data_IF_090835918947
#
_entry.id   IF_090835918947
#
_cell.length_a   1.000
_cell.length_b   1.000
_cell.length_c   1.000
_cell.angle_alpha   90.00
_cell.angle_beta   90.00
_cell.angle_gamma   90.00
#
_symmetry.space_group_name_H-M   'P 1'
#
loop_
_entity.id
_entity.type
_entity.pdbx_description
1 polymer ?
#
# COMPACT_ATOMS: atom_id res chain seq x y z
N UNK A 1 55.88 -5.59 -12.58
CA UNK A 1 55.64 -5.52 -11.19
C UNK A 1 54.35 -4.34 -10.78
N UNK A 2 53.55 -4.33 -11.51
CA UNK A 2 52.61 -2.86 -11.48
C UNK A 2 51.17 -3.27 -11.80
N UNK A 3 50.62 -4.27 -11.63
CA UNK A 3 49.02 -4.48 -11.21
C UNK A 3 48.30 -4.92 -10.02
N UNK A 4 48.86 -4.65 -9.19
CA UNK A 4 48.34 -4.85 -7.43
C UNK A 4 47.44 -3.42 -7.24
N UNK A 5 47.39 -2.72 -7.72
CA UNK A 5 46.73 -0.90 -7.40
C UNK A 5 45.58 -0.95 -7.49
N UNK A 6 44.93 -1.29 -8.83
CA UNK A 6 43.53 -1.34 -9.05
C UNK A 6 42.46 -1.81 -8.44
N UNK A 7 42.95 -2.69 -7.65
CA UNK A 7 41.83 -4.10 -7.33
C UNK A 7 41.93 -3.63 -5.92
N UNK A 8 42.25 -2.77 -5.07
CA UNK A 8 42.12 -2.12 -3.52
C UNK A 8 41.08 -0.97 -3.52
N UNK A 9 41.20 0.02 -5.14
CA UNK A 9 40.48 0.76 -4.70
C UNK A 9 38.76 0.31 -4.97
N UNK A 10 38.71 -0.43 -6.10
CA UNK A 10 37.27 -1.64 -6.21
C UNK A 10 36.62 -1.90 -4.94
N UNK A 11 37.66 -2.77 -4.02
CA UNK A 11 37.27 -3.30 -2.96
C UNK A 11 36.70 -2.33 -1.96
N UNK A 12 37.54 -1.13 -1.84
CA UNK A 12 37.40 -0.13 -0.48
C UNK A 12 36.43 0.62 -1.27
N UNK A 13 35.87 0.59 -2.07
CA UNK A 13 34.17 1.56 -3.05
C UNK A 13 33.27 0.43 -2.60
N UNK A 14 33.68 -0.93 -2.70
CA UNK A 14 32.33 -2.12 -2.46
C UNK A 14 31.96 -2.03 -1.34
N UNK A 15 33.05 -2.16 -0.33
CA UNK A 15 32.68 -2.08 1.09
C UNK A 15 31.95 -0.71 1.59
N UNK A 16 32.26 0.43 1.16
CA UNK A 16 31.64 1.75 1.34
C UNK A 16 30.25 1.48 0.37
N UNK A 17 29.55 1.44 -0.47
CA UNK A 17 28.37 0.83 -0.68
C UNK A 17 27.54 -0.52 0.08
N UNK A 18 28.35 -1.25 0.37
CA UNK A 18 28.06 -2.43 1.48
C UNK A 18 27.55 -1.65 2.58
N UNK A 19 28.37 -0.61 3.64
CA UNK A 19 27.75 -0.06 4.49
C UNK A 19 26.67 0.89 4.65
N UNK A 20 26.76 1.57 3.40
CA UNK A 20 25.78 2.75 2.98
C UNK A 20 24.53 1.92 2.80
N UNK A 21 23.99 0.34 2.15
CA UNK A 21 23.25 -0.23 2.14
C UNK A 21 22.94 -0.94 3.11
N UNK A 22 23.74 -0.78 4.09
CA UNK A 22 23.49 -2.04 5.58
C UNK A 22 22.73 -0.78 6.22
N UNK A 23 23.24 0.51 6.42
CA UNK A 23 22.51 2.24 7.02
C UNK A 23 21.39 1.95 6.97
N UNK A 24 21.28 1.85 5.13
CA UNK A 24 19.68 2.45 4.78
C UNK A 24 18.88 1.31 5.33
N UNK A 25 19.33 0.08 5.58
CA UNK A 25 18.64 -1.54 5.68
C UNK A 25 18.20 -1.22 7.37
N UNK A 26 19.21 -0.77 7.96
CA UNK A 26 18.94 -0.75 9.55
C UNK A 26 17.95 0.40 9.79
N UNK A 27 17.97 1.70 9.17
CA UNK A 27 17.45 2.54 8.82
C UNK A 27 16.11 2.09 8.61
N UNK A 28 15.39 1.20 7.51
CA UNK A 28 13.96 0.55 7.42
C UNK A 28 13.93 -0.57 8.75
N UNK A 29 14.49 -0.95 9.00
CA UNK A 29 14.00 -1.91 10.03
C UNK A 29 14.30 -1.41 11.58
N UNK A 30 14.61 -0.23 11.64
CA UNK A 30 14.05 0.55 12.86
C UNK A 30 12.81 1.53 12.92
N UNK A 31 12.83 1.97 11.59
CA UNK A 31 11.68 2.57 11.34
C UNK A 31 10.07 1.48 11.81
N UNK A 32 10.27 -0.03 11.23
CA UNK A 32 9.30 -0.79 11.36
C UNK A 32 8.65 -1.46 12.65
N UNK A 33 10.06 -1.44 13.55
CA UNK A 33 10.00 -1.61 14.68
C UNK A 33 9.44 -0.58 15.71
N UNK A 34 9.36 1.06 14.82
CA UNK A 34 8.63 2.35 15.77
C UNK A 34 7.23 2.03 15.21
N UNK A 35 7.28 1.65 13.81
CA UNK A 35 5.72 1.27 13.70
C UNK A 35 5.32 0.30 14.31
N UNK A 36 5.74 -1.20 14.43
CA UNK A 36 5.08 -1.67 15.14
C UNK A 36 4.93 -1.64 16.74
N UNK A 37 5.95 -0.70 17.12
CA UNK A 37 5.69 -0.48 18.69
C UNK A 37 4.11 0.60 18.91
N UNK A 38 4.41 1.92 17.84
CA UNK A 38 2.86 2.36 17.78
C UNK A 38 1.70 1.32 17.03
N UNK A 39 1.26 0.72 16.76
CA UNK A 39 0.30 -0.56 16.35
C UNK A 39 0.44 -0.66 18.01
N UNK A 40 0.59 -0.70 19.08
CA UNK A 40 0.54 -1.39 20.32
C UNK A 40 -0.31 -0.17 21.14
N UNK A 41 -0.01 1.16 20.67
CA UNK A 41 -0.38 2.14 21.44
C UNK A 41 -1.70 2.18 21.51
N UNK A 42 -3.00 2.35 22.22
CA UNK A 42 -4.15 2.11 22.29
C UNK A 42 -4.57 3.96 22.14
N UNK A 43 -5.21 4.28 21.57
CA UNK A 43 -6.19 5.74 21.77
C UNK A 43 -6.64 5.57 23.18
N UNK A 44 -6.77 7.02 23.35
CA UNK A 44 -7.27 7.41 25.02
C UNK A 44 -8.74 7.13 24.69
N UNK A 45 -9.01 6.58 25.77
CA UNK A 45 -11.01 6.39 25.89
C UNK A 45 -11.61 5.54 25.55
N UNK A 46 -11.24 4.61 25.37
CA UNK A 46 -11.64 3.11 24.29
C UNK A 46 -11.07 1.51 25.21
N UNK A 47 -12.25 0.86 25.52
CA UNK A 47 -12.23 0.12 26.06
C UNK A 47 -11.86 -1.12 25.46
N UNK A 48 -10.39 -1.66 25.18
CA UNK A 48 -9.97 -2.89 24.54
C UNK A 48 -10.51 -4.20 24.90
N UNK A 49 -11.56 -4.05 25.71
CA UNK A 49 -12.60 -5.41 26.00
C UNK A 49 -13.64 -5.35 24.71
N UNK A 50 -14.25 -4.28 25.22
CA UNK A 50 -15.27 -3.88 23.98
C UNK A 50 -14.83 -3.96 22.66
N UNK A 51 -13.72 -3.17 22.23
CA UNK A 51 -12.97 -2.89 21.28
C UNK A 51 -12.92 -4.85 20.91
N UNK A 52 -12.06 -5.30 21.14
CA UNK A 52 -12.35 -7.17 20.88
C UNK A 52 -13.29 -7.61 20.51
N UNK A 53 -14.63 -7.45 21.38
CA UNK A 53 -15.76 -8.08 21.07
C UNK A 53 -15.81 -7.42 19.58
N UNK A 54 -16.44 -6.21 19.45
CA UNK A 54 -16.75 -5.97 17.64
C UNK A 54 -15.86 -6.36 17.11
N UNK A 55 -15.05 -6.58 16.65
CA UNK A 55 -14.06 -6.99 16.11
C UNK A 55 -14.55 -8.38 15.62
N UNK A 56 -14.80 -9.07 16.71
CA UNK A 56 -14.96 -10.73 16.36
C UNK A 56 -16.13 -10.60 15.99
N UNK A 57 -16.97 -9.97 16.28
CA UNK A 57 -18.42 -9.92 15.39
C UNK A 57 -18.33 -9.43 13.81
N UNK A 58 -17.29 -8.93 13.67
CA UNK A 58 -17.35 -7.67 12.53
C UNK A 58 -15.87 -8.10 11.82
N UNK A 59 -15.11 -9.10 11.80
CA UNK A 59 -14.16 -9.94 11.60
C UNK A 59 -14.23 -10.16 9.95
N UNK A 60 -15.40 -10.82 9.52
CA UNK A 60 -15.39 -11.11 8.27
C UNK A 60 -15.88 -10.54 7.43
N UNK A 61 -16.18 -8.70 7.28
CA UNK A 61 -16.63 -7.67 6.90
C UNK A 61 -15.20 -7.07 6.40
N UNK A 62 -15.61 -6.13 5.77
CA UNK A 62 -14.49 -4.66 5.25
C UNK A 62 -13.88 -4.21 6.66
N UNK A 63 -14.28 -4.84 7.59
CA UNK A 63 -13.13 -3.69 8.56
C UNK A 63 -12.28 -4.87 8.63
N UNK A 64 -12.45 -6.58 8.98
CA UNK A 64 -11.39 -7.13 8.52
C UNK A 64 -10.24 -7.02 7.82
N UNK A 65 -10.32 -6.62 5.89
CA UNK A 65 -9.59 -6.56 5.76
C UNK A 65 -8.66 -5.34 5.48
N UNK A 66 -9.31 -4.20 6.40
CA UNK A 66 -8.61 -3.00 6.53
C UNK A 66 -7.27 -3.37 7.70
N UNK A 67 -8.39 -4.42 8.55
CA UNK A 67 -7.41 -4.66 9.93
C UNK A 67 -6.15 -5.75 9.29
N UNK A 68 -5.74 -5.90 8.27
CA UNK A 68 -4.76 -6.55 7.06
C UNK A 68 -3.44 -6.20 6.98
N UNK A 69 -4.45 -4.56 6.57
CA UNK A 69 -3.17 -3.74 5.55
C UNK A 69 -2.91 -2.81 7.03
N UNK A 70 -3.45 -2.80 8.08
CA UNK A 70 -3.10 -1.63 9.34
C UNK A 70 -2.23 -2.73 10.39
N UNK A 71 -2.37 -3.91 10.01
CA UNK A 71 -1.47 -4.82 10.74
C UNK A 71 -1.73 -5.39 11.86
N UNK A 72 -3.20 -5.17 12.37
CA UNK A 72 -3.63 -5.39 13.25
C UNK A 72 -4.01 -4.23 14.16
N UNK A 73 -3.56 -3.15 14.04
CA UNK A 73 -3.80 -1.66 14.53
C UNK A 73 -5.21 -1.13 14.69
N UNK A 74 -6.17 -1.95 13.95
CA UNK A 74 -7.45 -1.29 13.96
C UNK A 74 -8.10 -2.43 15.04
N UNK A 75 -8.01 -3.87 15.43
CA UNK A 75 -8.74 -4.72 15.91
C UNK A 75 -7.99 -4.18 17.40
N UNK A 76 -6.75 -3.38 17.68
CA UNK A 76 -6.64 -3.00 19.16
C UNK A 76 -6.93 -1.40 19.14
N UNK A 77 -7.12 -0.83 18.15
CA UNK A 77 -8.08 0.75 18.14
C UNK A 77 -6.31 1.36 18.70
N UNK A 78 -5.16 1.44 17.82
CA UNK A 78 -4.43 1.90 18.15
C UNK A 78 -4.09 3.46 17.55
N UNK A 79 -3.44 4.45 17.81
CA UNK A 79 -2.94 5.28 17.09
C UNK A 79 -2.89 5.32 15.57
N UNK A 80 -2.06 4.40 14.99
CA UNK A 80 -2.33 4.02 13.54
C UNK A 80 -3.44 3.40 13.13
N UNK A 81 -4.36 3.52 13.83
CA UNK A 81 -5.48 2.69 13.54
C UNK A 81 -6.20 2.69 11.94
N UNK A 82 -5.98 4.12 11.29
CA UNK A 82 -6.31 4.53 9.81
C UNK A 82 -5.56 3.74 9.17
N UNK A 83 -4.33 3.32 9.49
CA UNK A 83 -2.86 3.10 8.61
C UNK A 83 -2.18 4.36 7.89
N UNK A 84 -2.23 3.98 6.35
CA UNK A 84 -1.55 4.89 5.74
C UNK A 84 -2.83 5.32 4.76
N UNK A 85 -3.42 4.60 5.15
CA UNK A 85 -4.74 4.60 3.95
C UNK A 85 -5.23 5.56 3.46
N UNK A 86 -5.46 7.06 4.15
CA UNK A 86 -5.69 8.33 3.89
C UNK A 86 -4.48 9.04 2.89
N UNK A 87 -3.34 8.76 3.43
CA UNK A 87 -2.51 9.01 2.45
C UNK A 87 -2.25 8.30 0.79
N UNK A 88 -3.26 6.86 0.73
CA UNK A 88 -2.62 5.85 -0.42
C UNK A 88 -4.04 6.83 -1.18
N UNK A 89 -5.76 7.49 -0.61
CA UNK A 89 -6.70 7.46 -1.10
C UNK A 89 -6.12 9.08 -1.71
N UNK A 90 -5.59 10.01 -0.86
CA UNK A 90 -4.99 11.31 -1.26
C UNK A 90 -4.32 11.23 -2.40
N UNK A 91 -3.01 9.76 -2.26
CA UNK A 91 -1.98 9.95 -3.62
C UNK A 91 -3.21 9.73 -5.07
N UNK A 92 -3.84 8.39 -4.78
CA UNK A 92 -4.59 8.34 -6.13
C UNK A 92 -5.93 9.69 -6.41
N UNK A 93 -6.56 10.05 -5.86
CA UNK A 93 -7.00 11.61 -6.12
C UNK A 93 -6.18 12.18 -6.93
N UNK A 94 -4.92 12.43 -6.35
CA UNK A 94 -4.62 13.56 -7.26
C UNK A 94 -3.22 12.86 -8.27
N UNK A 95 -3.14 11.60 -8.21
CA UNK A 95 -2.72 11.11 -9.76
C UNK A 95 -4.16 10.98 -10.94
N UNK A 96 -5.37 10.67 -10.51
CA UNK A 96 -6.32 10.92 -11.25
C UNK A 96 -6.43 12.31 -12.01
N UNK A 97 -6.17 13.44 -10.90
CA UNK A 97 -6.14 14.70 -11.35
C UNK A 97 -5.63 14.95 -12.29
N UNK A 98 -4.20 14.56 -11.89
CA UNK A 98 -3.37 14.90 -12.61
C UNK A 98 -3.11 14.36 -14.29
N UNK A 99 -4.13 13.35 -14.23
CA UNK A 99 -4.38 12.91 -15.52
C UNK A 99 -5.52 13.69 -16.93
N UNK A 100 -6.49 14.37 -15.67
CA UNK A 100 -7.68 15.21 -16.04
C UNK A 100 -7.51 16.12 -16.29
N UNK A 101 -6.65 17.20 -15.15
CA UNK A 101 -6.51 18.89 -15.00
C UNK A 101 -5.00 18.71 -16.03
N UNK A 102 -5.34 19.57 -17.10
CA UNK A 102 -4.01 20.36 -18.03
C UNK A 102 -3.33 20.96 -17.05
N UNK A 103 -3.17 21.80 -15.96
CA UNK A 103 -1.92 22.61 -14.92
C UNK A 103 -1.76 21.41 -14.17
N UNK A 104 -2.13 20.23 -13.50
CA UNK A 104 -1.48 19.40 -13.18
C UNK A 104 -0.30 18.63 -13.71
N UNK A 105 -1.10 18.62 -14.93
CA UNK A 105 -0.03 17.77 -16.04
C UNK A 105 1.14 18.19 -16.34
N UNK A 106 0.79 19.99 -16.56
CA UNK A 106 1.77 20.40 -16.61
C UNK A 106 2.76 20.88 -15.45
N UNK A 107 2.82 20.81 -14.44
CA UNK A 107 3.25 20.34 -13.20
C UNK A 107 3.70 19.24 -12.96
N UNK A 108 3.03 18.44 -13.81
CA UNK A 108 4.09 17.20 -14.02
C UNK A 108 5.39 17.06 -14.29
N UNK A 109 5.54 17.78 -15.38
CA UNK A 109 6.20 17.66 -16.68
C UNK A 109 7.32 18.99 -16.28
N UNK A 110 6.94 19.63 -15.48
CA UNK A 110 8.26 20.90 -14.79
C UNK A 110 9.18 20.17 -13.86
N UNK A 111 9.49 18.73 -13.84
CA UNK A 111 9.98 17.27 -13.50
C UNK A 111 9.90 17.86 -11.69
N UNK A 112 11.50 17.63 -11.29
CA UNK A 112 11.51 17.67 -9.76
C UNK A 112 10.67 18.70 -8.91
N UNK A 113 10.82 19.84 -9.22
CA UNK A 113 9.92 20.86 -8.81
C UNK A 113 8.18 20.99 -8.54
N UNK A 114 7.79 20.04 -9.71
CA UNK A 114 6.58 20.21 -9.97
C UNK A 114 6.05 18.76 -9.40
N UNK A 115 6.71 17.82 -9.17
CA UNK A 115 6.52 16.50 -8.32
C UNK A 115 6.52 16.66 -7.59
N UNK A 116 7.08 17.79 -6.41
CA UNK A 116 7.59 18.07 -5.03
C UNK A 116 6.05 18.92 -4.81
N UNK A 117 5.67 19.87 -5.64
CA UNK A 117 4.32 20.48 -5.23
C UNK A 117 2.94 19.65 -5.30
N UNK A 118 3.06 18.39 -6.50
CA UNK A 118 2.01 17.59 -6.63
C UNK A 118 1.96 16.51 -5.03
N UNK A 119 3.18 16.31 -4.56
CA UNK A 119 3.29 15.77 -2.97
C UNK A 119 2.88 16.29 -1.73
N UNK A 120 3.12 18.10 -2.19
CA UNK A 120 2.64 19.05 -1.38
C UNK A 120 1.00 18.85 -1.06
N UNK A 121 0.35 19.01 -2.14
CA UNK A 121 -1.20 19.10 -2.56
C UNK A 121 -1.58 16.94 -1.61
N UNK A 122 -0.93 15.93 -2.13
CA UNK A 122 -1.11 14.59 -1.34
C UNK A 122 -0.54 14.97 0.09
N UNK A 123 -0.49 15.52 0.45
CA UNK A 123 0.28 16.19 2.26
C UNK A 123 -1.18 16.51 2.59
N UNK A 124 -1.49 17.61 1.61
CA UNK A 124 -2.76 18.32 2.80
C UNK A 124 -4.22 17.35 2.66
N UNK A 125 -4.33 17.17 0.83
CA UNK A 125 -5.35 16.01 0.80
C UNK A 125 -5.56 15.12 1.81
N UNK A 126 -4.54 14.27 2.73
CA UNK A 126 -4.34 13.72 3.46
C UNK A 126 -4.59 13.71 4.95
N UNK A 127 -4.27 15.36 5.40
CA UNK A 127 -4.91 15.42 6.28
C UNK A 127 -5.92 16.18 6.28
N UNK A 128 -6.69 16.46 5.33
CA UNK A 128 -7.96 17.03 5.05
C UNK A 128 -8.97 15.14 5.31
N UNK A 129 -8.36 14.48 4.44
CA UNK A 129 -9.09 12.97 4.57
C UNK A 129 -9.08 12.26 6.05
N UNK A 130 -7.77 12.34 6.13
CA UNK A 130 -7.52 11.63 7.62
C UNK A 130 -8.35 12.19 8.88
N UNK A 131 -8.73 13.86 8.83
CA UNK A 131 -9.30 14.25 10.03
C UNK A 131 -10.57 13.88 9.64
N UNK A 132 -11.35 14.22 8.30
CA UNK A 132 -12.58 13.49 7.95
C UNK A 132 -13.15 12.21 8.58
N UNK A 133 -11.94 11.14 7.87
CA UNK A 133 -11.95 9.99 8.25
C UNK A 133 -12.41 9.63 9.71
N UNK A 134 -11.31 10.11 10.41
CA UNK A 134 -10.92 10.19 11.92
C UNK A 134 -12.48 10.64 12.68
N UNK A 135 -12.98 11.87 12.50
CA UNK A 135 -14.41 11.93 12.95
C UNK A 135 -15.34 10.95 12.32
N UNK A 136 -15.71 10.78 11.27
CA UNK A 136 -16.25 9.38 11.10
C UNK A 136 -15.96 8.27 12.20
N UNK A 137 -15.08 7.41 12.34
CA UNK A 137 -14.99 6.56 13.26
C UNK A 137 -14.92 6.90 14.80
N UNK A 138 -14.50 8.04 14.98
CA UNK A 138 -14.96 8.87 16.41
C UNK A 138 -16.21 8.56 16.94
N UNK A 139 -17.29 8.79 15.86
CA UNK A 139 -19.02 9.10 15.85
C UNK A 139 -19.13 7.15 15.84
N UNK A 140 -19.14 6.70 15.25
CA UNK A 140 -19.24 5.14 15.21
C UNK A 140 -19.28 4.40 16.33
N UNK A 141 -17.92 4.91 16.27
CA UNK A 141 -16.85 3.97 18.62
C UNK A 141 -17.60 4.08 19.05
N UNK A 142 -18.48 5.61 19.43
CA UNK A 142 -19.64 6.30 20.22
C UNK A 142 -21.03 5.30 20.58
N UNK A 143 -21.05 4.86 19.06
CA UNK A 143 -22.74 4.80 18.65
C UNK A 143 -22.67 3.14 18.54
N UNK A 144 -21.34 2.53 19.35
CA UNK A 144 -21.37 1.30 19.67
C UNK A 144 -20.79 0.82 20.73
N UNK A 145 -20.61 1.88 21.89
CA UNK A 145 -20.39 1.75 23.28
C UNK A 145 -18.90 0.88 23.70
N UNK A 146 -18.34 1.60 22.51
CA UNK A 146 -16.60 1.20 23.05
C UNK A 146 -15.95 2.10 23.78
N UNK A 147 -16.68 3.57 23.63
CA UNK A 147 -15.85 4.46 24.59
C UNK A 147 -16.46 4.24 25.81
N UNK A 148 -15.47 4.52 26.70
CA UNK A 148 -15.64 4.74 28.12
C UNK A 148 -16.21 6.24 27.95
N UNK A 149 -16.26 7.11 28.11
CA UNK A 149 -17.19 8.27 28.38
C UNK A 149 -17.35 8.70 26.71
N UNK A 150 -18.46 8.44 26.28
CA UNK A 150 -19.21 9.21 24.67
C UNK A 150 -19.45 10.75 25.19
N UNK A 151 -19.29 11.56 23.84
CA UNK A 151 -19.15 12.62 23.80
C UNK A 151 -18.19 13.79 23.27
N UNK A 152 -18.50 14.88 23.31
CA UNK A 152 -17.33 15.79 22.50
C UNK A 152 -16.07 15.63 22.61
N UNK A 153 -15.50 16.01 23.82
CA UNK A 153 -14.33 15.67 24.21
C UNK A 153 -13.78 14.15 23.66
N UNK A 154 -14.26 13.44 23.86
CA UNK A 154 -14.10 11.94 23.17
C UNK A 154 -13.81 11.67 21.81
N UNK A 155 -14.32 12.72 20.99
CA UNK A 155 -14.74 12.57 19.14
C UNK A 155 -13.22 13.19 19.55
N UNK A 156 -12.82 14.48 20.26
CA UNK A 156 -11.82 15.33 19.33
C UNK A 156 -10.68 14.83 19.85
N UNK A 157 -10.66 14.15 20.82
CA UNK A 157 -9.22 13.41 21.58
C UNK A 157 -9.07 12.28 20.18
N UNK A 158 -9.78 11.31 20.43
CA UNK A 158 -9.87 10.07 19.13
C UNK A 158 -9.16 10.39 17.58
N UNK A 159 -10.00 11.80 17.37
CA UNK A 159 -9.92 12.67 15.63
C UNK A 159 -8.09 12.84 15.58
N UNK A 160 -7.93 13.80 16.87
CA UNK A 160 -6.36 13.91 17.17
C UNK A 160 -5.18 12.98 16.79
N UNK A 161 -5.64 11.88 18.15
CA UNK A 161 -4.68 11.04 18.21
C UNK A 161 -4.68 10.12 16.54
N UNK A 162 -5.85 9.80 15.92
CA UNK A 162 -5.75 8.76 14.63
C UNK A 162 -5.15 10.05 13.47
N UNK A 163 -5.30 11.41 12.96
CA UNK A 163 -4.79 12.66 12.39
C UNK A 163 -3.31 11.91 12.92
N UNK A 164 -2.74 12.47 14.02
CA UNK A 164 -1.50 12.71 14.51
C UNK A 164 -0.65 10.79 13.91
N UNK A 165 -1.44 10.46 14.23
CA UNK A 165 -0.86 8.98 13.96
C UNK A 165 -0.92 8.35 12.24
N UNK A 166 -1.36 8.80 12.11
CA UNK A 166 -1.79 9.09 10.25
C UNK A 166 -0.76 10.05 9.83
N UNK A 167 -0.55 10.75 10.04
CA UNK A 167 1.02 12.14 9.94
C UNK A 167 2.14 11.43 10.15
N UNK A 168 2.35 10.89 11.54
CA UNK A 168 3.30 10.41 12.00
C UNK A 168 3.74 9.42 10.71
N UNK A 169 2.83 8.59 10.47
CA UNK A 169 3.03 7.43 9.61
C UNK A 169 3.23 7.88 8.00
N UNK A 170 2.92 8.93 7.59
CA UNK A 170 3.33 9.62 6.25
C UNK A 170 4.71 9.87 6.11
N UNK A 171 4.89 10.66 7.35
CA UNK A 171 6.71 11.03 7.92
C UNK A 171 7.35 10.29 7.75
N UNK A 172 7.08 9.62 8.53
CA UNK A 172 8.13 8.09 8.77
C UNK A 172 7.96 7.34 6.80
N UNK A 173 7.09 6.87 6.23
CA UNK A 173 7.11 6.64 5.20
C UNK A 173 7.86 7.19 3.93
N UNK A 174 8.24 8.72 4.28
CA UNK A 174 9.03 9.56 3.78
C UNK A 174 10.24 9.06 3.59
N UNK A 175 10.73 9.38 4.84
CA UNK A 175 12.41 9.13 5.61
C UNK A 175 12.33 7.94 5.16
N UNK A 176 11.44 6.83 5.08
CA UNK A 176 12.27 5.51 4.85
C UNK A 176 12.42 5.69 3.03
N UNK A 177 11.60 6.68 2.72
CA UNK A 177 12.14 6.45 1.13
C UNK A 177 13.11 7.52 0.72
N UNK A 178 13.39 8.42 1.60
CA UNK A 178 14.56 9.51 1.15
C UNK A 178 15.86 8.31 2.10
N UNK A 179 15.95 7.91 3.15
CA UNK A 179 17.28 7.25 3.88
C UNK A 179 17.45 6.03 3.75
N UNK A 180 16.13 4.84 3.20
CA UNK A 180 15.79 3.95 3.43
C UNK A 180 16.26 3.60 1.92
N UNK A 181 15.57 2.22 1.76
CA UNK A 181 16.17 1.40 -0.01
C UNK A 181 14.22 1.17 -0.34
N UNK A 182 14.03 1.61 -1.22
CA UNK A 182 12.57 1.16 -1.85
C UNK A 182 11.54 2.53 -1.58
N UNK A 183 10.46 2.16 -1.86
CA UNK A 183 9.13 3.24 -1.50
C UNK A 183 8.80 2.80 -0.03
N UNK A 184 9.28 4.03 0.79
CA UNK A 184 8.73 3.77 2.20
C UNK A 184 7.20 3.22 2.35
N UNK A 185 6.23 4.12 1.54
CA UNK A 185 5.00 3.62 1.66
C UNK A 185 4.37 1.88 1.07
N UNK A 186 5.26 1.73 0.54
CA UNK A 186 4.89 0.32 -0.16
C UNK A 186 5.41 -0.58 0.74
N UNK A 187 6.60 -0.51 1.50
CA UNK A 187 7.27 -0.96 2.72
C UNK A 187 6.47 -1.26 4.18
N UNK A 188 5.63 -0.16 4.59
CA UNK A 188 5.09 -0.36 5.56
C UNK A 188 3.54 -0.71 5.24
N UNK A 189 3.06 -0.86 4.32
CA UNK A 189 2.10 -1.52 3.78
C UNK A 189 2.13 -3.26 3.92
N UNK A 190 3.59 -3.10 3.17
CA UNK A 190 4.29 -4.90 3.50
C UNK A 190 4.07 -5.35 4.96
N UNK A 191 5.28 -4.69 5.70
CA UNK A 191 5.77 -4.67 6.51
C UNK A 191 4.32 -4.99 7.98
N UNK A 192 3.27 -4.33 7.91
CA UNK A 192 1.57 -4.94 8.15
C UNK A 192 0.95 -5.79 7.89
N UNK A 193 1.15 -6.13 6.46
CA UNK A 193 0.09 -7.47 6.53
C UNK A 193 1.17 -8.47 6.65
N UNK A 194 2.53 -8.93 6.65
CA UNK A 194 3.46 -9.90 6.74
C UNK A 194 3.20 -9.74 8.01
N UNK A 195 2.91 -9.04 9.44
CA UNK A 195 3.04 -8.97 10.43
C UNK A 195 1.70 -9.58 10.96
N UNK A 196 0.83 -9.72 10.40
CA UNK A 196 -0.35 -10.54 10.29
C UNK A 196 -0.11 -12.22 10.28
N UNK A 197 0.87 -12.78 9.19
CA UNK A 197 0.89 -14.07 8.64
C UNK A 197 0.93 -14.73 10.33
N UNK A 198 1.89 -14.46 10.70
CA UNK A 198 2.38 -15.26 12.02
C UNK A 198 1.07 -15.51 12.99
N UNK A 199 0.18 -14.87 13.22
CA UNK A 199 -1.19 -15.10 13.74
C UNK A 199 -1.83 -16.00 13.07
N UNK A 200 -2.10 -15.84 11.49
CA UNK A 200 -2.92 -16.42 10.73
C UNK A 200 -2.45 -18.26 10.55
N UNK A 201 -1.11 -18.36 10.59
CA UNK A 201 -0.16 -19.66 10.75
C UNK A 201 -1.08 -20.43 12.21
N UNK A 202 -0.42 -19.51 12.98
CA UNK A 202 -0.99 -20.11 14.51
C UNK A 202 -2.43 -20.70 14.84
N UNK A 203 -3.60 -19.63 14.06
CA UNK A 203 -4.88 -19.56 14.41
C UNK A 203 -4.95 -21.24 13.67
N UNK A 204 -4.42 -21.13 12.32
CA UNK A 204 -4.98 -22.43 11.63
C UNK A 204 -4.09 -23.65 11.67
N UNK A 205 -3.12 -23.58 12.47
CA UNK A 205 -2.67 -24.72 13.32
C UNK A 205 -3.46 -25.10 14.56
N UNK A 206 -3.67 -24.14 14.94
CA UNK A 206 -4.72 -24.32 16.35
C UNK A 206 -6.33 -25.26 15.70
N UNK A 207 -6.70 -24.69 14.83
CA UNK A 207 -8.02 -25.47 14.24
C UNK A 207 -7.82 -26.70 13.59
N UNK A 208 -6.50 -27.07 13.07
CA UNK A 208 -5.86 -28.07 13.08
C UNK A 208 -5.49 -29.16 13.92
N UNK A 209 -4.91 -28.72 15.13
CA UNK A 209 -4.92 -29.55 16.27
C UNK A 209 -6.16 -29.75 17.29
N UNK A 210 -6.96 -28.79 16.96
CA UNK A 210 -8.29 -29.14 17.89
C UNK A 210 -9.29 -29.58 16.86
N UNK A 211 -8.71 -30.25 15.47
CA UNK A 211 -9.62 -31.27 14.65
C UNK A 211 -10.68 -30.19 13.74
N UNK A 212 -10.67 -29.25 14.25
CA UNK A 212 -11.78 -28.43 13.52
C UNK A 212 -11.46 -28.09 11.81
N UNK A 213 -10.59 -28.44 11.22
CA UNK A 213 -9.83 -28.62 9.72
C UNK A 213 -9.02 -29.98 9.64
N UNK A 214 -9.33 -30.74 8.56
CA UNK A 214 -8.72 -31.87 8.09
C UNK A 214 -7.43 -31.24 7.81
N UNK A 215 -6.09 -32.14 8.80
CA UNK A 215 -4.93 -32.27 8.41
C UNK A 215 -4.62 -31.91 6.83
N UNK A 216 -5.03 -32.69 6.39
CA UNK A 216 -5.08 -32.70 4.40
C UNK A 216 -5.83 -31.92 3.96
N UNK A 217 -6.60 -30.70 4.60
CA UNK A 217 -7.09 -29.74 3.55
C UNK A 217 -5.95 -28.53 4.02
N UNK A 218 -5.58 -28.59 5.25
CA UNK A 218 -4.36 -27.29 5.84
C UNK A 218 -3.24 -27.49 5.23
N UNK A 219 -2.74 -28.61 4.50
CA UNK A 219 -1.79 -28.97 3.63
C UNK A 219 -1.81 -28.53 2.07
N UNK A 220 -3.13 -29.11 1.71
CA UNK A 220 -3.62 -28.43 0.71
C UNK A 220 -3.29 -26.61 0.69
N UNK A 221 -3.62 -25.92 1.32
CA UNK A 221 -3.83 -25.06 1.47
C UNK A 221 -2.13 -24.34 1.63
N UNK A 222 -1.24 -24.68 2.22
CA UNK A 222 -0.14 -24.60 2.05
C UNK A 222 0.31 -24.67 0.75
N UNK A 223 0.13 -25.90 0.33
CA UNK A 223 0.77 -26.23 -1.09
C UNK A 223 -0.25 -25.04 -2.42
N UNK A 224 -0.91 -24.42 -1.88
CA UNK A 224 -1.59 -23.84 -2.96
C UNK A 224 -1.40 -22.62 -2.90
N UNK A 225 -0.98 -21.94 -1.27
CA UNK A 225 0.09 -20.84 -1.43
C UNK A 225 1.26 -20.62 -2.14
N UNK A 226 1.91 -21.64 -1.94
CA UNK A 226 3.09 -21.79 -2.52
C UNK A 226 3.20 -21.63 -3.78
N UNK A 227 2.15 -22.74 -4.42
CA UNK A 227 1.91 -22.74 -6.14
C UNK A 227 1.35 -21.49 -6.64
N UNK A 228 0.50 -20.63 -6.24
CA UNK A 228 -0.06 -19.00 -6.44
C UNK A 228 1.57 -18.45 -6.63
N UNK A 229 2.33 -18.75 -5.78
CA UNK A 229 3.16 -17.55 -5.31
C UNK A 229 4.57 -17.97 -6.40
N UNK A 230 4.39 -19.06 -6.63
CA UNK A 230 5.42 -19.33 -7.86
C UNK A 230 4.82 -19.16 -8.92
N UNK A 231 3.80 -19.39 -9.36
CA UNK A 231 2.62 -18.68 -10.49
C UNK A 231 3.25 -17.23 -10.73
N UNK A 232 2.95 -16.06 -9.60
CA UNK A 232 3.13 -14.80 -9.59
C UNK A 232 4.73 -14.39 -9.84
N UNK A 233 6.17 -15.26 -9.48
CA UNK A 233 7.14 -14.84 -10.00
C UNK A 233 6.93 -15.16 -10.75
N UNK A 234 6.72 -16.26 -11.79
CA UNK A 234 6.56 -17.00 -13.13
C UNK A 234 6.06 -15.21 -14.05
N UNK A 235 4.85 -15.14 -13.33
CA UNK A 235 4.14 -14.19 -14.47
C UNK A 235 4.71 -12.59 -14.67
N UNK A 236 5.63 -12.26 -13.34
CA UNK A 236 6.44 -11.10 -13.06
C UNK A 236 8.00 -11.34 -13.61
N UNK A 237 8.63 -12.50 -13.73
CA UNK A 237 9.66 -12.82 -14.63
C UNK A 237 9.17 -13.04 -15.98
N UNK A 238 8.28 -12.65 -16.51
CA UNK A 238 7.94 -13.00 -17.46
C UNK A 238 8.08 -11.33 -18.43
N UNK A 239 8.82 -11.28 -19.76
CA UNK A 239 9.58 -9.94 -20.17
C UNK A 239 9.28 -10.43 -21.52
N UNK A 240 8.71 -9.50 -22.58
CA UNK A 240 8.82 -9.24 -23.97
C UNK A 240 9.92 -8.76 -24.11
N UNK A 241 10.60 -9.25 -25.11
CA UNK A 241 12.05 -8.95 -25.06
C UNK A 241 12.00 -8.12 -26.85
N UNK A 242 12.07 -6.87 -27.21
CA UNK A 242 11.90 -6.28 -28.02
C UNK A 242 13.39 -5.80 -28.41
N UNK A 243 13.66 -6.80 -30.60
CA UNK A 243 15.46 -6.40 -30.64
C UNK A 243 15.13 -4.88 -31.01
N UNK A 244 16.05 -4.11 -30.74
CA UNK A 244 16.67 -2.64 -31.07
C UNK A 244 18.03 -2.67 -31.62
N UNK A 245 18.00 -2.56 -33.02
CA UNK A 245 19.19 -2.40 -33.84
C UNK A 245 19.88 -1.12 -33.28
N UNK A 246 21.10 -0.77 -33.28
CA UNK A 246 21.62 0.45 -32.84
C UNK A 246 22.27 0.77 -34.18
N UNK A 247 22.31 1.96 -35.32
CA UNK A 247 23.11 2.15 -36.37
C UNK A 247 23.85 2.30 -36.38
N UNK A 248 25.22 1.46 -37.21
CA UNK A 248 26.55 2.04 -36.97
C UNK A 248 26.81 3.73 -36.95
N UNK A 249 27.40 3.70 -35.77
CA UNK A 249 28.23 5.24 -36.42
C UNK A 249 29.47 5.34 -36.23
N UNK A 250 30.47 5.41 -37.38
CA UNK A 250 31.51 5.55 -37.98
C UNK A 250 32.11 7.13 -37.32
N UNK A 251 32.85 6.73 -36.48
CA UNK A 251 34.07 7.88 -35.73
C UNK A 251 35.35 8.28 -35.90
N UNK A 252 35.65 8.56 -36.99
CA UNK A 252 37.13 8.29 -37.91
C UNK A 252 36.80 7.04 -38.96
N UNK A 253 38.11 6.53 -38.70
CA UNK A 253 38.78 5.28 -39.07
C UNK A 253 38.20 3.70 -38.64
N UNK A 254 37.74 3.82 -37.46
CA UNK A 254 37.22 2.89 -36.47
C UNK A 254 35.99 2.41 -36.68
N UNK A 255 36.13 1.16 -37.32
CA UNK A 255 34.07 0.84 -37.81
C UNK A 255 33.51 0.63 -36.30
N UNK A 256 32.81 0.83 -35.66
CA UNK A 256 32.30 0.27 -34.30
C UNK A 256 31.19 -0.89 -34.53
N UNK A 257 31.32 -2.08 -34.11
CA UNK A 257 30.42 -3.29 -34.39
C UNK A 257 28.80 -2.50 -34.78
N UNK A 258 28.11 -3.07 -35.10
CA UNK A 258 26.56 -3.01 -34.84
C UNK A 258 26.17 -3.99 -33.85
N UNK A 259 25.85 -3.19 -32.67
CA UNK A 259 25.34 -3.96 -31.14
C UNK A 259 23.80 -3.71 -31.63
N UNK A 260 23.50 -5.19 -31.31
CA UNK A 260 22.23 -5.51 -30.96
C UNK A 260 22.06 -5.12 -29.71
N UNK A 261 20.67 -4.77 -28.89
CA UNK A 261 20.15 -4.67 -28.04
C UNK A 261 18.43 -4.84 -28.26
N UNK A 262 17.85 -5.19 -26.76
CA UNK A 262 16.88 -5.73 -26.50
C UNK A 262 16.34 -5.03 -25.81
N UNK A 263 14.68 -3.88 -25.88
CA UNK A 263 14.33 -3.54 -24.69
C UNK A 263 13.27 -4.88 -24.07
N UNK A 264 13.44 -5.14 -23.16
CA UNK A 264 12.05 -5.76 -21.89
C UNK A 264 11.58 -4.78 -21.66
N UNK A 265 10.42 -5.41 -22.56
CA UNK A 265 9.12 -5.11 -21.86
C UNK A 265 8.30 -6.03 -20.37
N UNK A 266 8.07 -6.00 -19.33
CA UNK A 266 7.63 -6.36 -18.57
C UNK A 266 6.10 -6.66 -18.40
N UNK A 267 5.76 -8.08 -18.03
CA UNK A 267 3.75 -8.44 -18.79
C UNK A 267 3.25 -7.34 -17.51
N UNK A 268 3.65 -6.77 -16.02
CA UNK A 268 3.20 -5.63 -15.26
C UNK A 268 4.06 -5.30 -15.12
N UNK A 269 4.23 -3.85 -15.44
CA UNK A 269 4.72 -2.55 -15.54
C UNK A 269 4.21 -1.73 -14.08
N UNK A 270 3.19 -2.38 -13.67
CA UNK A 270 2.67 -1.55 -12.67
C UNK A 270 2.78 -2.00 -11.09
N UNK A 271 3.53 -3.14 -11.01
CA UNK A 271 3.76 -4.06 -9.73
C UNK A 271 2.23 -3.88 -8.51
N UNK A 272 2.71 -3.61 -7.73
CA UNK A 272 1.67 -3.85 -6.46
C UNK A 272 0.56 -2.63 -6.56
N UNK A 273 0.92 -1.31 -7.05
CA UNK A 273 -0.37 -0.47 -6.73
C UNK A 273 -1.67 -0.47 -7.28
N UNK A 274 -1.82 -1.13 -8.77
CA UNK A 274 -3.17 -1.13 -8.62
C UNK A 274 -4.41 -1.98 -7.61
N UNK A 275 -3.61 -3.12 -7.27
CA UNK A 275 -4.39 -3.92 -6.19
C UNK A 275 -4.75 -3.27 -5.00
N UNK A 276 -4.08 -2.18 -4.53
CA UNK A 276 -3.77 -1.67 -3.38
C UNK A 276 -5.25 -0.45 -3.88
N UNK A 277 -4.73 0.56 -4.92
CA UNK A 277 -5.95 1.14 -5.77
C UNK A 277 -7.15 0.70 -5.58
N UNK A 278 -7.18 -0.49 -6.13
CA UNK A 278 -8.34 -0.79 -6.34
C UNK A 278 -9.13 -1.54 -4.72
N UNK A 279 -8.52 -1.89 -3.87
CA UNK A 279 -8.68 -1.91 -2.35
C UNK A 279 -9.62 -0.16 -1.67
N UNK A 280 -8.68 0.76 -2.24
CA UNK A 280 -8.86 1.62 -1.39
C UNK A 280 -10.35 2.26 -2.00
N UNK A 281 -10.51 2.13 -3.48
CA UNK A 281 -11.32 2.89 -3.92
C UNK A 281 -12.97 2.43 -3.28
N UNK A 282 -12.55 0.95 -3.14
CA UNK A 282 -14.00 0.29 -2.71
C UNK A 282 -14.27 0.38 -1.20
N UNK A 283 -13.12 0.60 -0.55
CA UNK A 283 -13.39 0.47 0.83
C UNK A 283 -13.71 2.30 0.98
N UNK A 284 -13.55 3.34 0.39
CA UNK A 284 -13.54 4.74 0.33
C UNK A 284 -15.52 4.62 0.55
N UNK A 285 -16.24 4.53 -0.51
CA UNK A 285 -17.58 4.16 -0.23
C UNK A 285 -18.24 3.27 1.02
N UNK A 286 -17.90 2.44 1.02
CA UNK A 286 -17.97 1.12 2.12
C UNK A 286 -18.03 1.88 3.55
N UNK A 287 -16.43 2.96 3.79
CA UNK A 287 -16.91 3.20 5.10
C UNK A 287 -17.92 4.49 5.32
N UNK A 288 -17.73 5.01 4.40
CA UNK A 288 -18.89 6.06 4.45
C UNK A 288 -20.03 6.00 4.11
N UNK A 289 -20.69 4.90 3.61
CA UNK A 289 -22.35 3.79 3.74
C UNK A 289 -22.38 3.33 5.14
N UNK A 290 -20.99 2.83 5.84
CA UNK A 290 -21.22 2.47 7.02
C UNK A 290 -21.08 3.31 8.30
N UNK A 291 -20.83 4.91 7.96
CA UNK A 291 -21.38 5.66 9.04
C UNK A 291 -22.79 6.17 8.71
N UNK A 292 -22.71 6.51 7.21
CA UNK A 292 -24.47 6.74 7.32
C UNK A 292 -25.55 5.83 7.48
N UNK A 293 -25.21 4.59 7.58
CA UNK A 293 -26.25 3.80 8.17
C UNK A 293 -26.46 3.43 9.95
N UNK A 294 -25.71 4.60 10.69
CA UNK A 294 -25.70 4.29 11.71
C UNK A 294 -27.08 5.85 12.23
N UNK A 295 -27.29 6.69 11.00
CA UNK A 295 -28.29 7.34 11.74
C UNK A 295 -29.83 7.29 11.43
N UNK A 296 -30.50 7.34 12.54
CA UNK A 296 -31.73 6.78 12.80
C UNK A 296 -32.94 7.23 11.63
N UNK A 297 -32.43 7.81 10.46
CA UNK A 297 -33.00 8.02 8.96
C UNK A 297 -32.74 7.24 7.59
N UNK A 298 -31.19 6.41 8.02
CA UNK A 298 -30.31 5.69 7.34
C UNK A 298 -31.58 5.24 5.62
N UNK A 299 -31.22 5.74 4.35
CA UNK A 299 -32.03 5.30 3.47
C UNK A 299 -31.77 3.61 3.11
N UNK A 300 -32.62 3.03 3.40
CA UNK A 300 -32.59 1.38 2.98
C UNK A 300 -31.98 1.07 2.16
N UNK A 301 -31.95 1.89 0.89
CA UNK A 301 -31.04 1.44 -0.36
C UNK A 301 -29.61 1.75 -0.10
N UNK A 302 -29.20 2.60 0.67
CA UNK A 302 -27.90 2.30 1.14
C UNK A 302 -27.27 1.18 1.85
N UNK A 303 -28.09 0.94 2.64
CA UNK A 303 -27.63 -0.34 3.42
C UNK A 303 -27.42 -2.11 2.78
N UNK A 304 -28.96 -1.73 1.64
CA UNK A 304 -28.71 -2.97 0.49
C UNK A 304 -27.37 -2.44 -0.12
N UNK A 305 -27.15 -1.39 -0.59
CA UNK A 305 -25.98 -1.15 -1.75
C UNK A 305 -24.15 -1.65 -0.59
N UNK A 306 -24.11 -0.76 0.60
CA UNK A 306 -23.39 -1.60 1.42
C UNK A 306 -23.24 -2.75 1.86
N UNK A 307 -24.25 -3.76 1.83
CA UNK A 307 -24.14 -5.10 2.13
C UNK A 307 -23.99 -5.96 0.56
N UNK A 308 -24.30 -5.44 -0.21
CA UNK A 308 -24.13 -5.97 -2.17
C UNK A 308 -22.79 -5.59 -2.44
N UNK A 309 -21.81 -4.67 -1.24
CA UNK A 309 -20.28 -4.65 -1.87
C UNK A 309 -19.51 -5.50 -0.49
N UNK A 310 -20.15 -6.24 0.13
CA UNK A 310 -19.22 -6.74 1.28
C UNK A 310 -18.32 -7.85 0.93
N UNK A 311 -17.44 -8.23 1.81
CA UNK A 311 -16.35 -9.09 1.04
C UNK A 311 -17.25 -10.84 1.02
N UNK A 312 -17.05 -11.54 -0.01
CA UNK A 312 -17.74 -12.43 0.09
C UNK A 312 -19.10 -12.68 -0.86
N UNK A 313 -19.49 -12.06 -1.20
CA UNK A 313 -20.79 -11.57 -1.91
C UNK A 313 -19.78 -11.13 -3.84
N UNK A 314 -20.81 -12.00 -4.54
CA UNK A 314 -20.21 -12.31 -5.94
C UNK A 314 -20.40 -11.04 -6.58
N UNK A 315 -21.10 -9.97 -6.39
CA UNK A 315 -21.18 -8.69 -6.99
C UNK A 315 -19.14 -7.61 -6.33
N UNK A 316 -19.34 -7.61 -5.18
CA UNK A 316 -17.77 -7.38 -4.61
C UNK A 316 -16.90 -7.86 -5.50
N UNK A 317 -16.74 -9.46 -5.95
CA UNK A 317 -15.48 -9.74 -6.40
C UNK A 317 -15.59 -10.02 -7.74
N UNK A 318 -16.49 -9.10 -8.65
CA UNK A 318 -17.08 -8.75 -9.71
C UNK A 318 -16.16 -7.34 -9.59
N UNK A 319 -17.04 -6.81 -9.15
CA UNK A 319 -16.28 -5.02 -9.07
C UNK A 319 -14.84 -5.02 -8.74
N UNK A 320 -14.56 -5.67 -7.71
CA UNK A 320 -13.17 -5.68 -7.08
C UNK A 320 -12.30 -6.37 -8.38
N UNK A 321 -12.62 -7.79 -9.04
CA UNK A 321 -11.66 -7.92 -10.33
C UNK A 321 -11.90 -6.62 -11.58
N UNK A 322 -12.78 -6.02 -11.61
CA UNK A 322 -13.06 -5.07 -12.99
C UNK A 322 -11.74 -3.84 -12.24
N UNK A 323 -12.32 -3.47 -11.09
CA UNK A 323 -11.65 -2.20 -10.91
C UNK A 323 -9.85 -2.60 -10.86
N UNK A 324 -9.45 -3.54 -10.55
CA UNK A 324 -7.66 -3.97 -10.38
C UNK A 324 -7.57 -4.14 -12.11
N UNK A 325 -8.52 -4.80 -13.00
CA UNK A 325 -8.16 -4.65 -14.67
C UNK A 325 -8.02 -3.00 -14.98
N UNK A 326 -9.03 -2.66 -15.00
CA UNK A 326 -8.88 -0.81 -14.84
C UNK A 326 -7.90 -0.10 -14.42
N UNK A 327 -7.33 -0.23 -13.57
CA UNK A 327 -6.28 0.18 -12.52
C UNK A 327 -5.04 -0.43 -13.14
N UNK A 328 -4.62 -1.68 -13.28
CA UNK A 328 -3.69 -1.88 -13.85
C UNK A 328 -3.41 -1.49 -15.44
N UNK A 329 -4.95 -1.44 -16.50
CA UNK A 329 -4.41 -0.60 -17.32
C UNK A 329 -4.04 0.60 -17.51
N UNK A 330 -4.84 1.45 -16.89
CA UNK A 330 -4.72 2.70 -16.17
C UNK A 330 -3.41 3.39 -16.29
N UNK A 331 -2.82 2.81 -14.94
CA UNK A 331 -1.80 2.82 -14.41
C UNK A 331 -0.82 2.90 -14.81
N UNK A 332 -0.65 1.73 -16.11
CA UNK A 332 0.42 1.12 -17.38
C UNK A 332 0.69 1.94 -18.07
N UNK A 333 -0.69 2.87 -18.70
CA UNK A 333 -0.39 3.73 -19.57
C UNK A 333 -0.10 5.11 -19.04
N UNK A 334 -0.04 4.97 -17.58
CA UNK A 334 0.39 6.89 -17.30
C UNK A 334 1.88 6.72 -17.10
N UNK A 335 2.55 5.15 -16.42
CA UNK A 335 3.91 5.32 -16.21
C UNK A 335 4.72 4.68 -17.42
N UNK A 336 4.40 4.41 -18.80
CA UNK A 336 4.27 4.36 -19.85
C UNK A 336 3.67 4.95 -20.78
N UNK A 337 4.85 5.84 -21.52
CA UNK A 337 4.81 6.44 -22.38
C UNK A 337 5.19 6.09 -23.97
N UNK A 338 4.38 5.82 -24.97
CA UNK A 338 5.12 5.22 -25.92
C UNK A 338 5.57 5.93 -27.19
N UNK A 339 5.06 7.37 -27.10
CA UNK A 339 5.80 8.40 -27.97
C UNK A 339 7.74 8.31 -27.11
N UNK A 340 7.07 8.85 -25.74
CA UNK A 340 8.25 9.29 -25.30
C UNK A 340 9.64 7.97 -25.24
N UNK A 341 9.32 7.21 -25.02
CA UNK A 341 10.42 5.40 -25.44
C UNK A 341 10.36 5.95 -26.29
N UNK A 342 9.49 6.05 -28.01
CA UNK A 342 10.25 6.61 -28.99
C UNK A 342 10.83 7.42 -29.77
N UNK A 343 10.82 8.78 -28.83
CA UNK A 343 11.71 9.69 -28.79
C UNK A 343 12.86 9.14 -28.22
N UNK A 344 13.39 8.66 -27.13
CA UNK A 344 14.32 8.57 -26.93
C UNK A 344 15.35 7.64 -27.62
N UNK A 345 14.68 6.16 -28.29
CA UNK A 345 14.79 5.45 -28.94
C UNK A 345 15.95 5.81 -30.67
N UNK A 346 15.45 7.20 -30.49
CA UNK A 346 14.83 7.77 -32.12
C UNK A 346 17.26 7.86 -32.11
#
# INVERSE_FOLDING_TARGET
MARSGANAVGQLAGLGQVSELRKRLVFVLVALVVYRIGTFIPVPGIDPGAMARFFDQQSSTILGMFNMFSGGALERLSIFALGIMPYISASIIMQLMSAVVPSLKELKKEGESGRRKITQYTRYGTVFLATFQAIGVSIALQNQQVALSPGIGFAFTVTISLVTGTMFLMWLGEQITERGIGNGISIIIFAGIVAGLPAAIGGTLDLVSQGALGEGFALFLFIMAIAVTAFVIFAERAQRRITVNYARRQQGRKMFAAQSSHLPLKLNMSGVIPPIFASSIILFPATLLQWSSTSEGGFSWLQNMANAISPGQPLYVMLYALAIVFFCFFYTAIVFDSRETADNLK
#
